data_IF_847569488240
#
_entry.id   IF_847569488240
#
_cell.length_a   1.000
_cell.length_b   1.000
_cell.length_c   1.000
_cell.angle_alpha   90.00
_cell.angle_beta   90.00
_cell.angle_gamma   90.00
#
_symmetry.space_group_name_H-M   'P 1'
#
loop_
_entity.id
_entity.type
_entity.pdbx_description
1 polymer ?
#
# COMPACT_ATOMS: atom_id res chain seq x y z
N UNK A 1 3.34 -4.45 21.26
CA UNK A 1 2.46 -3.95 20.01
C UNK A 1 3.56 -2.93 19.67
N UNK A 2 4.03 -3.23 18.47
CA UNK A 2 5.35 -2.44 17.66
C UNK A 2 4.12 -1.17 17.13
N UNK A 3 4.36 -0.20 17.64
CA UNK A 3 3.27 0.83 16.50
C UNK A 3 4.84 1.19 15.72
N UNK A 4 4.27 0.37 14.63
CA UNK A 4 5.70 1.09 13.38
C UNK A 4 4.68 1.62 12.47
N UNK A 5 4.70 3.13 12.79
CA UNK A 5 4.68 4.16 12.06
C UNK A 5 5.24 4.11 10.77
N UNK A 6 5.91 3.88 9.68
CA UNK A 6 6.66 4.23 9.16
C UNK A 6 6.87 5.81 8.92
N UNK A 7 8.16 6.10 8.85
CA UNK A 7 8.69 6.85 9.25
C UNK A 7 8.00 7.80 7.17
N UNK A 8 7.27 7.29 6.65
CA UNK A 8 6.92 7.73 5.55
C UNK A 8 5.54 7.90 5.22
N UNK A 9 5.04 8.01 6.38
CA UNK A 9 3.39 7.90 6.47
C UNK A 9 2.46 9.03 5.19
N UNK A 10 3.30 10.01 5.20
CA UNK A 10 2.81 10.97 4.06
C UNK A 10 2.82 10.53 3.41
N UNK A 11 3.97 9.78 2.57
CA UNK A 11 4.12 9.51 0.97
C UNK A 11 3.08 8.23 1.11
N UNK A 12 3.13 7.34 1.75
CA UNK A 12 2.35 6.22 1.41
C UNK A 12 0.58 6.62 1.74
N UNK A 13 0.18 7.79 2.67
CA UNK A 13 -0.65 8.22 2.02
C UNK A 13 -0.96 9.36 0.62
N UNK A 14 -0.07 9.66 0.13
CA UNK A 14 -0.14 10.28 -1.19
C UNK A 14 -0.35 9.18 -2.37
N UNK A 15 0.61 7.50 -2.16
CA UNK A 15 0.72 7.07 -3.19
C UNK A 15 -0.27 6.12 -2.80
N UNK A 16 -1.66 6.57 -1.84
CA UNK A 16 -3.29 5.42 -2.01
C UNK A 16 -3.80 6.69 -2.56
N UNK A 17 -4.02 7.55 -2.03
CA UNK A 17 -4.85 8.97 -2.39
C UNK A 17 -4.68 9.03 -4.22
N UNK A 18 -3.46 8.61 -4.40
CA UNK A 18 -3.18 8.63 -5.82
C UNK A 18 -3.86 7.61 -6.82
N UNK A 19 -3.55 6.32 -6.11
CA UNK A 19 -4.33 5.30 -6.80
C UNK A 19 -5.96 5.36 -6.38
N UNK A 20 -6.27 5.95 -5.20
CA UNK A 20 -8.13 5.67 -5.28
C UNK A 20 -8.45 7.08 -6.46
N UNK A 21 -7.65 8.25 -6.63
CA UNK A 21 -8.48 8.69 -7.66
C UNK A 21 -8.65 8.45 -8.69
N UNK A 22 -7.32 7.54 -9.18
CA UNK A 22 -7.02 7.53 -10.59
C UNK A 22 -7.85 6.02 -10.64
N UNK A 23 -8.65 4.92 -9.98
CA UNK A 23 -9.04 3.89 -9.92
C UNK A 23 -7.62 2.68 -10.40
N UNK A 24 -7.02 2.93 -9.79
CA UNK A 24 -5.81 2.05 -10.41
C UNK A 24 -5.08 0.92 -8.86
N UNK A 25 -4.62 -0.28 -9.69
CA UNK A 25 -4.02 -1.38 -8.42
C UNK A 25 -2.78 -1.01 -8.05
N UNK A 26 -2.35 -0.89 -6.50
CA UNK A 26 -1.00 -0.37 -6.20
C UNK A 26 -0.59 -2.29 -6.19
N UNK A 27 1.07 -1.63 -6.77
CA UNK A 27 1.85 -3.01 -6.71
C UNK A 27 2.92 -2.38 -6.01
N UNK A 28 2.96 -2.97 -4.63
CA UNK A 28 3.98 -2.52 -3.30
C UNK A 28 4.59 -4.20 -3.02
N UNK A 29 5.30 -3.84 -2.22
CA UNK A 29 6.21 -5.41 -1.23
C UNK A 29 5.27 -4.78 0.45
N UNK A 30 5.31 -3.77 0.37
CA UNK A 30 4.26 -3.13 2.17
C UNK A 30 3.33 -3.20 2.32
N UNK A 31 2.47 -4.38 1.42
CA UNK A 31 1.29 -4.14 1.41
C UNK A 31 0.44 -4.28 2.79
N UNK A 32 1.30 -4.70 4.09
CA UNK A 32 0.37 -4.34 5.66
C UNK A 32 0.14 -2.82 5.31
N UNK A 33 1.09 -1.71 4.89
CA UNK A 33 0.81 -0.41 5.41
C UNK A 33 -0.46 0.52 4.12
N UNK A 34 -1.14 -0.65 3.24
CA UNK A 34 -1.97 0.03 2.36
C UNK A 34 -3.50 -1.12 2.26
N UNK A 35 -3.15 -2.58 3.19
CA UNK A 35 -4.33 -3.23 3.23
C UNK A 35 -5.49 -2.46 3.90
N UNK A 36 -5.72 -1.54 4.64
CA UNK A 36 -7.18 -1.02 5.38
C UNK A 36 -7.35 -0.04 4.44
N UNK A 37 -6.61 0.67 3.67
CA UNK A 37 -7.17 2.07 2.71
C UNK A 37 -7.88 1.94 1.17
N UNK A 38 -8.46 0.41 1.28
CA UNK A 38 -9.85 -0.13 0.18
C UNK A 38 -9.57 -0.37 -0.95
N UNK A 39 -7.99 0.01 -1.40
CA UNK A 39 -7.98 0.01 -2.38
C UNK A 39 -6.94 -1.43 -3.16
N UNK A 40 -7.04 -1.56 -4.27
CA UNK A 40 -6.58 -3.18 -4.71
C UNK A 40 -4.67 -3.32 -4.32
N UNK A 41 -4.23 -3.91 -3.48
CA UNK A 41 -2.64 -4.01 -3.74
C UNK A 41 -2.62 -5.48 -4.25
N UNK A 42 -1.68 -5.53 -5.29
CA UNK A 42 -1.02 -6.79 -5.51
C UNK A 42 0.86 -6.20 -4.89
N UNK A 43 1.15 -8.07 -4.07
CA UNK A 43 2.73 -8.22 -4.18
C UNK A 43 3.53 -8.60 -4.78
N UNK A 44 4.12 -8.06 -5.47
CA UNK A 44 4.76 -9.13 -7.14
C UNK A 44 5.64 -10.12 -5.89
N UNK A 45 6.25 -10.29 -5.19
CA UNK A 45 7.45 -11.10 -4.09
C UNK A 45 6.32 -12.00 -3.74
N UNK A 46 4.83 -12.12 -3.47
CA UNK A 46 3.88 -13.27 -3.34
C UNK A 46 4.18 -14.29 -4.22
N UNK A 47 3.84 -15.98 -4.11
CA UNK A 47 4.25 -16.76 -4.33
C UNK A 47 3.57 -16.45 -5.90
N UNK A 48 4.11 -16.18 -6.84
CA UNK A 48 4.14 -16.26 -8.35
C UNK A 48 4.75 -17.82 -8.29
N UNK A 49 4.56 -18.93 -8.99
CA UNK A 49 4.77 -20.04 -9.61
C UNK A 49 6.19 -20.29 -9.87
#
# INVERSE_FOLDING_TARGET
MKHRKSDTLIEDAMIAATALAHDLTLVTRNVADFESLGLTVINPFGKGR
#
